data_IF_907131486419
#
_entry.id   IF_907131486419
#
_cell.length_a   1.000
_cell.length_b   1.000
_cell.length_c   1.000
_cell.angle_alpha   90.00
_cell.angle_beta   90.00
_cell.angle_gamma   90.00
#
_symmetry.space_group_name_H-M   'P 1'
#
loop_
_entity.id
_entity.type
_entity.pdbx_description
1 polymer ?
#
# COMPACT_ATOMS: atom_id res chain seq x y z
N UNK A 1 6.16 10.78 -1.62
CA UNK A 1 5.54 10.73 -0.78
C UNK A 1 4.37 9.95 -1.33
N UNK A 2 4.60 8.78 -0.65
CA UNK A 2 3.39 7.40 -1.23
C UNK A 2 2.11 7.35 0.09
N UNK A 3 1.00 7.43 -0.56
CA UNK A 3 -0.22 7.19 0.83
C UNK A 3 -0.94 5.61 0.01
N UNK A 4 -1.05 4.88 1.17
CA UNK A 4 -1.96 3.93 1.08
C UNK A 4 -3.12 4.28 1.55
N UNK A 5 -4.23 3.85 1.05
CA UNK A 5 -5.92 3.70 1.26
C UNK A 5 -6.33 2.51 1.70
N UNK A 6 -7.07 2.55 2.63
CA UNK A 6 -7.77 1.11 3.07
C UNK A 6 -9.16 1.42 3.33
N UNK A 7 -10.00 0.39 2.64
CA UNK A 7 -11.47 0.01 2.07
C UNK A 7 -12.16 -0.98 3.14
N UNK A 8 -12.98 -1.13 3.60
CA UNK A 8 -13.57 -2.28 3.83
C UNK A 8 -14.93 -2.39 2.98
N UNK A 9 -15.09 -3.24 2.02
CA UNK A 9 -16.20 -3.75 1.12
C UNK A 9 -16.62 -5.10 1.45
N UNK A 10 -18.11 -5.12 1.15
CA UNK A 10 -19.00 -6.43 1.52
C UNK A 10 -18.04 -7.44 0.65
N UNK A 11 -18.42 -8.87 1.28
CA UNK A 11 -17.30 -10.14 0.04
C UNK A 11 -18.46 -10.63 -0.45
N UNK A 12 -18.76 -9.89 -1.58
CA UNK A 12 -19.98 -10.16 -2.70
C UNK A 12 -19.46 -10.14 -4.02
N UNK A 13 -19.82 -10.65 -5.07
CA UNK A 13 -19.07 -10.25 -5.98
C UNK A 13 -19.87 -9.11 -7.11
N UNK A 14 -19.23 -8.08 -7.97
CA UNK A 14 -19.01 -6.72 -8.17
C UNK A 14 -18.67 -5.91 -7.46
N UNK A 15 -18.70 -5.92 -5.76
CA UNK A 15 -18.06 -5.38 -5.04
C UNK A 15 -16.79 -4.51 -5.32
N UNK A 16 -15.83 -4.90 -5.81
CA UNK A 16 -14.79 -4.70 -6.00
C UNK A 16 -14.56 -4.31 -7.58
N UNK A 17 -15.40 -4.25 -8.44
CA UNK A 17 -15.52 -4.27 -9.92
C UNK A 17 -16.12 -2.66 -9.69
N UNK A 18 -17.17 -2.45 -8.83
CA UNK A 18 -17.98 -0.73 -8.65
C UNK A 18 -16.90 -0.35 -7.90
N UNK A 19 -15.96 -0.42 -6.68
CA UNK A 19 -15.11 0.44 -6.02
C UNK A 19 -13.70 0.79 -7.00
N UNK A 20 -13.39 -0.27 -8.10
CA UNK A 20 -12.27 0.33 -8.94
C UNK A 20 -12.88 0.70 -9.95
N UNK A 21 -14.25 0.56 -10.72
CA UNK A 21 -14.38 1.24 -11.88
C UNK A 21 -15.12 2.64 -11.24
N UNK A 22 -15.10 3.21 -10.07
CA UNK A 22 -15.01 4.35 -9.42
C UNK A 22 -14.11 5.60 -9.23
N UNK A 23 -12.97 5.24 -9.36
CA UNK A 23 -11.91 5.34 -9.36
C UNK A 23 -11.30 5.09 -10.72
N UNK A 24 -11.24 4.49 -11.52
CA UNK A 24 -10.68 4.46 -12.90
C UNK A 24 -11.43 5.58 -13.86
N UNK A 25 -12.68 5.58 -13.66
CA UNK A 25 -13.65 6.57 -14.55
C UNK A 25 -13.18 8.25 -13.66
N UNK A 26 -12.94 8.37 -12.80
CA UNK A 26 -12.28 9.70 -12.05
C UNK A 26 -10.98 10.10 -12.41
N UNK A 27 -9.98 8.80 -13.59
CA UNK A 27 -9.13 8.71 -13.64
C UNK A 27 -7.77 8.73 -12.96
N UNK A 28 -8.14 8.31 -11.56
CA UNK A 28 -7.20 7.62 -10.81
C UNK A 28 -6.34 6.04 -10.96
N UNK A 29 -5.31 5.90 -11.54
CA UNK A 29 -4.51 4.94 -11.85
C UNK A 29 -3.96 4.19 -10.25
N UNK A 30 -4.41 3.16 -10.22
CA UNK A 30 -3.79 1.88 -9.32
C UNK A 30 -2.82 1.77 -9.45
N UNK A 31 -1.64 2.09 -8.57
CA UNK A 31 -0.18 1.18 -8.70
C UNK A 31 -0.06 0.37 -8.07
N UNK A 32 -0.64 -0.10 -6.83
CA UNK A 32 -0.79 -1.06 -6.39
C UNK A 32 -2.09 -1.43 -5.55
N UNK A 33 -1.92 -2.83 -5.61
CA UNK A 33 -3.98 -3.46 -4.74
C UNK A 33 -3.26 -4.48 -3.62
N UNK A 34 -4.05 -5.07 -2.59
CA UNK A 34 -3.99 -6.06 -2.30
C UNK A 34 -5.56 -6.13 -1.76
N UNK A 35 -6.00 -7.55 -1.77
CA UNK A 35 -7.41 -7.13 -0.85
C UNK A 35 -7.27 -9.00 -0.46
N UNK A 36 -7.97 -8.94 0.84
CA UNK A 36 -8.05 -10.51 1.66
C UNK A 36 -9.30 -9.98 2.18
N UNK A 37 -10.50 -11.33 2.44
CA UNK A 37 -11.68 -11.21 2.89
C UNK A 37 -11.41 -11.90 4.45
N UNK A 38 -12.53 -11.70 5.28
CA UNK A 38 -12.48 -12.11 6.60
C UNK A 38 -13.83 -12.47 6.71
N UNK A 39 -13.96 -12.29 8.09
CA UNK A 39 -15.23 -12.77 8.47
C UNK A 39 -16.28 -10.86 8.51
N UNK A 40 -15.47 -10.48 8.94
CA UNK A 40 -16.12 -8.34 8.59
C UNK A 40 -16.11 -8.21 7.33
N UNK A 41 -15.40 -8.53 5.91
CA UNK A 41 -15.91 -8.12 4.99
C UNK A 41 -14.59 -8.55 4.05
N UNK A 42 -14.28 -7.77 2.73
CA UNK A 42 -13.20 -7.55 1.85
C UNK A 42 -12.45 -6.51 2.21
N UNK A 43 -11.25 -6.54 2.72
CA UNK A 43 -10.37 -5.84 3.35
C UNK A 43 -9.02 -5.21 2.03
N UNK A 44 -9.90 -4.17 1.69
CA UNK A 44 -9.03 -3.48 -0.03
C UNK A 44 -7.71 -2.26 0.77
N UNK A 45 -6.04 -2.67 0.44
CA UNK A 45 -5.57 -1.85 0.62
C UNK A 45 -4.67 -1.04 -0.82
N UNK A 46 -4.64 -0.25 -1.29
CA UNK A 46 -3.85 0.58 -2.49
C UNK A 46 -3.39 1.83 -2.11
N UNK A 47 -2.18 1.91 -3.07
CA UNK A 47 -1.78 3.04 -3.30
C UNK A 47 -2.01 3.47 -4.85
N UNK A 48 -3.17 4.85 -4.83
CA UNK A 48 -3.22 5.39 -6.51
C UNK A 48 -2.42 6.44 -6.38
N UNK A 49 -2.08 6.52 -7.65
CA UNK A 49 -1.32 7.87 -8.19
C UNK A 49 -1.24 9.43 -7.61
N UNK A 50 -2.63 9.40 -7.52
CA UNK A 50 -3.24 10.99 -7.17
C UNK A 50 -4.00 10.76 -6.04
N UNK A 51 -3.17 10.98 -4.71
CA UNK A 51 -4.12 10.74 -3.20
C UNK A 51 -5.00 11.49 -3.26
N UNK A 52 -5.15 13.04 -3.81
CA UNK A 52 -5.74 14.18 -3.72
C UNK A 52 -6.95 13.81 -4.39
N UNK A 53 -6.95 13.39 -5.45
CA UNK A 53 -8.36 13.07 -6.15
C UNK A 53 -9.09 11.46 -5.57
N UNK A 54 -8.07 10.56 -5.30
CA UNK A 54 -8.88 10.02 -4.30
C UNK A 54 -9.82 9.91 -3.33
N UNK A 55 -9.08 10.49 -2.78
CA UNK A 55 -10.18 10.95 -1.28
C UNK A 55 -11.27 11.79 -2.19
N UNK A 56 -10.85 12.93 -2.70
CA UNK A 56 -12.06 13.17 -2.99
C UNK A 56 -13.38 12.28 -3.80
N UNK A 57 -12.93 11.45 -4.91
CA UNK A 57 -13.86 10.75 -5.66
C UNK A 57 -14.51 9.66 -4.42
N UNK A 58 -13.64 9.35 -3.16
CA UNK A 58 -14.44 8.13 -2.51
C UNK A 58 -14.89 9.29 -1.40
N UNK A 59 -15.19 10.07 -1.20
CA UNK A 59 -16.05 11.16 -0.39
C UNK A 59 -17.24 11.25 -1.06
N UNK A 60 -16.85 11.96 -2.44
CA UNK A 60 -18.25 11.91 -3.28
C UNK A 60 -19.23 10.36 -3.28
N UNK A 61 -18.06 9.48 -3.33
CA UNK A 61 -19.12 8.35 -3.52
C UNK A 61 -19.29 7.93 -2.49
N UNK A 62 -19.75 8.39 -1.36
CA UNK A 62 -19.84 7.88 -0.19
C UNK A 62 -19.33 6.58 0.59
N UNK A 63 -17.91 6.31 0.02
CA UNK A 63 -16.68 5.43 0.98
C UNK A 63 -16.06 5.89 1.64
N UNK A 64 -16.26 4.82 3.09
CA UNK A 64 -15.30 4.93 4.42
C UNK A 64 -14.15 4.50 3.53
N UNK A 65 -12.85 5.29 3.90
CA UNK A 65 -11.51 4.94 3.99
C UNK A 65 -10.93 5.45 4.89
N UNK A 66 -9.58 4.89 5.36
CA UNK A 66 -8.66 5.49 6.46
C UNK A 66 -7.08 5.84 5.07
N UNK A 67 -6.10 6.86 5.44
CA UNK A 67 -5.21 6.69 4.83
C UNK A 67 -3.95 6.53 5.82
N UNK A 68 -2.93 6.59 5.22
CA UNK A 68 -1.50 6.67 5.82
C UNK A 68 -0.35 6.72 4.76
N UNK A 69 0.71 7.32 5.11
CA UNK A 69 2.11 7.13 4.41
C UNK A 69 2.72 6.03 4.37
N UNK A 70 3.03 5.16 3.37
CA UNK A 70 3.98 4.15 3.15
C UNK A 70 5.07 4.18 2.41
N UNK A 71 5.35 3.05 2.87
CA UNK A 71 6.84 3.36 1.83
C UNK A 71 7.04 2.50 0.77
N UNK A 72 7.53 2.72 -0.29
CA UNK A 72 7.85 2.03 -1.99
C UNK A 72 8.90 1.69 -1.79
N UNK A 73 9.67 0.44 -1.84
CA UNK A 73 11.46 -0.28 -1.62
C UNK A 73 10.95 -0.52 -3.34
N UNK A 74 12.38 -0.54 -4.02
CA UNK A 74 12.45 -0.99 -5.01
C UNK A 74 13.89 -2.05 -4.35
N UNK A 75 13.55 -3.47 -3.87
CA UNK A 75 14.22 -4.45 -3.25
C UNK A 75 15.15 -5.47 -4.44
N UNK A 76 15.51 -5.11 -6.18
CA UNK A 76 15.88 -5.75 -6.72
C UNK A 76 15.56 -7.33 -6.70
N UNK A 77 15.10 -7.28 -7.45
CA UNK A 77 14.33 -8.87 -8.05
C UNK A 77 15.45 -9.99 -7.99
N UNK A 78 15.82 -10.34 -6.86
CA UNK A 78 16.91 -11.01 -6.94
C UNK A 78 16.13 -11.98 -5.15
N UNK A 79 16.76 -13.16 -5.13
CA UNK A 79 16.56 -14.62 -3.56
C UNK A 79 17.52 -13.00 -2.41
N UNK A 80 16.52 -12.98 -1.31
CA UNK A 80 16.80 -12.61 0.20
C UNK A 80 17.46 -11.16 -0.13
N UNK A 81 16.56 -10.54 -1.16
CA UNK A 81 16.86 -8.80 -1.20
C UNK A 81 15.60 -8.79 -0.07
N UNK A 82 14.23 -9.19 -0.05
CA UNK A 82 13.13 -8.80 0.94
C UNK A 82 13.86 -8.88 2.22
N UNK A 83 14.03 -10.51 2.26
CA UNK A 83 14.41 -11.02 3.54
C UNK A 83 15.71 -9.24 4.30
N UNK A 84 16.31 -9.40 3.48
CA UNK A 84 17.29 -8.17 4.10
C UNK A 84 16.73 -7.12 4.17
N UNK A 85 15.70 -6.53 3.63
CA UNK A 85 15.17 -5.20 4.10
C UNK A 85 14.38 -5.81 5.87
N UNK A 86 13.64 -6.52 5.54
CA UNK A 86 12.50 -7.01 6.61
C UNK A 86 13.65 -7.64 8.33
N UNK A 87 15.12 -7.98 7.92
CA UNK A 87 15.93 -8.09 9.25
C UNK A 87 16.64 -6.90 9.47
N UNK A 88 16.77 -5.47 8.63
CA UNK A 88 17.23 -4.44 8.99
C UNK A 88 16.22 -3.56 9.40
N UNK A 89 15.03 -3.85 9.14
CA UNK A 89 13.70 -3.23 10.24
C UNK A 89 13.85 -3.18 10.81
N UNK A 90 13.57 -4.53 11.21
CA UNK A 90 13.58 -5.44 12.60
C UNK A 90 14.52 -5.26 13.24
N UNK A 91 15.72 -5.19 13.41
CA UNK A 91 16.96 -4.76 13.81
C UNK A 91 16.73 -2.78 14.36
N UNK A 92 16.32 -2.64 13.70
CA UNK A 92 16.27 -0.92 13.89
C UNK A 92 14.63 -0.74 14.78
N UNK A 93 13.86 -1.89 15.29
CA UNK A 93 12.78 -2.15 15.90
C UNK A 93 11.38 -1.56 14.89
N UNK A 94 11.81 -1.21 14.10
CA UNK A 94 10.62 -0.87 12.83
C UNK A 94 9.67 -2.22 12.66
N UNK A 95 8.43 -2.31 12.64
CA UNK A 95 7.25 -3.21 13.06
C UNK A 95 6.80 -3.03 11.35
N UNK A 96 6.87 -4.14 10.27
CA UNK A 96 6.32 -4.10 9.19
C UNK A 96 5.02 -5.05 9.55
N UNK A 97 3.55 -3.73 9.52
CA UNK A 97 2.39 -4.70 9.87
C UNK A 97 1.15 -4.62 8.13
N UNK A 98 2.28 -4.19 7.19
CA UNK A 98 2.09 -4.55 5.70
C UNK A 98 2.70 -4.53 4.73
N UNK A 99 2.39 -5.94 4.20
CA UNK A 99 3.70 -5.39 2.66
C UNK A 99 3.03 -6.17 1.42
N UNK A 100 3.08 -5.91 0.57
CA UNK A 100 2.77 -6.54 -1.01
C UNK A 100 3.45 -5.95 -2.13
N UNK A 101 3.42 -6.66 -3.21
CA UNK A 101 4.34 -6.29 -4.32
C UNK A 101 3.55 -4.98 -5.09
N UNK A 102 4.11 -4.48 -6.15
CA UNK A 102 3.33 -3.28 -6.64
C UNK A 102 3.89 -3.57 -8.08
N UNK A 103 5.36 -4.08 -8.22
CA UNK A 103 5.64 -4.86 -9.72
C UNK A 103 7.08 -5.62 -9.37
N UNK A 104 7.37 -5.83 -10.10
CA UNK A 104 8.68 -6.73 -10.07
C UNK A 104 9.48 -6.13 -9.59
N UNK A 105 10.37 -6.37 -8.02
CA UNK A 105 11.19 -5.75 -7.39
C UNK A 105 10.83 -4.57 -6.83
N UNK A 106 9.78 -3.97 -6.64
CA UNK A 106 9.32 -3.06 -5.81
C UNK A 106 8.36 -3.48 -5.19
N UNK A 107 8.00 -3.13 -3.58
CA UNK A 107 7.28 -3.86 -2.72
C UNK A 107 6.57 -2.03 -2.25
N UNK A 108 5.21 -1.98 -1.70
CA UNK A 108 4.97 -1.35 -0.73
C UNK A 108 4.98 -1.89 0.43
N UNK A 109 5.55 -1.17 1.80
CA UNK A 109 5.95 -1.71 2.72
C UNK A 109 4.59 -0.44 3.94
N UNK A 110 3.62 -1.14 4.37
CA UNK A 110 3.05 -0.24 5.65
C UNK A 110 4.23 -0.87 7.03
N UNK A 111 4.32 0.53 7.55
CA UNK A 111 5.20 0.13 9.14
C UNK A 111 4.60 1.37 10.36
N UNK A 112 4.83 0.69 11.51
CA UNK A 112 4.30 1.32 12.60
C UNK A 112 5.54 2.71 12.80
N UNK A 113 6.89 2.81 12.67
CA UNK A 113 7.22 3.68 12.50
C UNK A 113 8.22 4.23 11.41
N UNK A 114 7.38 5.04 10.67
CA UNK A 114 7.85 5.60 9.19
C UNK A 114 9.15 6.32 9.15
N UNK A 115 9.30 7.44 10.22
CA UNK A 115 10.58 8.08 9.94
C UNK A 115 12.00 7.11 10.72
N UNK A 116 11.92 6.13 11.18
CA UNK A 116 12.93 5.02 11.47
C UNK A 116 13.12 4.15 10.18
N UNK A 117 11.85 4.09 9.62
CA UNK A 117 11.96 3.28 8.20
C UNK A 117 12.27 3.85 7.25
N UNK A 118 12.43 5.38 7.00
CA UNK A 118 13.26 6.18 5.81
C UNK A 118 14.74 6.03 6.51
N UNK A 119 14.86 6.22 7.64
CA UNK A 119 16.37 6.20 7.81
C UNK A 119 17.15 5.13 7.73
N UNK A 120 16.63 3.59 8.20
CA UNK A 120 17.07 2.39 7.77
C UNK A 120 16.95 2.45 6.08
N UNK A 121 16.16 2.80 5.75
CA UNK A 121 15.96 2.39 4.11
C UNK A 121 17.00 3.07 3.41
N UNK A 122 17.45 4.48 4.04
CA UNK A 122 18.54 5.38 3.49
C UNK A 122 19.82 4.86 3.64
N UNK A 123 19.79 3.83 4.92
CA UNK A 123 21.44 3.13 4.99
C UNK A 123 21.61 2.08 4.08
N UNK A 124 20.44 1.73 3.62
CA UNK A 124 20.51 0.37 2.61
C UNK A 124 20.79 0.62 0.97
N UNK A 125 21.46 -0.46 0.02
CA UNK A 125 21.46 -0.81 -1.30
C UNK A 125 20.04 -1.07 -2.22
N UNK A 126 19.29 -0.10 -1.32
CA UNK A 126 17.78 -0.14 -1.95
C UNK A 126 17.59 1.35 -2.63
N UNK A 127 16.54 1.47 -3.48
CA UNK A 127 16.02 2.61 -3.75
C UNK A 127 14.73 3.12 -3.11
N UNK A 128 14.16 3.83 -2.34
CA UNK A 128 12.59 4.16 -2.36
C UNK A 128 12.41 5.43 -2.78
N UNK A 129 11.05 4.83 -3.43
CA UNK A 129 10.22 5.89 -3.92
C UNK A 129 9.13 6.57 -3.34
#
# INVERSE_FOLDING_TARGET
MAIEFKTILINKPGRLAHFTNVLGEAGVKIQAIHQMSDETGSIVQFVPDDPAMTESVLNAASITFTSREVLIVDVLDQPATLGDVATVMADAGVNIDSIYLMTSGVVVLGVDDMDGAKQVAAGMAVTVK
#
